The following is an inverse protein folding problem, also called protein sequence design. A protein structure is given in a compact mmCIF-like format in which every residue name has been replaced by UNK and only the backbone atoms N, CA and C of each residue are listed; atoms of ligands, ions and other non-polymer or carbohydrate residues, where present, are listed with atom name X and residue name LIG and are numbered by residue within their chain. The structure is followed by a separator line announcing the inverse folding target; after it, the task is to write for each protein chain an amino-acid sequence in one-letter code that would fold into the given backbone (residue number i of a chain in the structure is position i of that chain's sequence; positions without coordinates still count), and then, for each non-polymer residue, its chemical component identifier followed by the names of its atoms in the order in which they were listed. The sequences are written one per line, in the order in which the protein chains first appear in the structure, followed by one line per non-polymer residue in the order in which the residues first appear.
data_IF_442942353596
#
_entry.id   IF_442942353596
#
_cell.length_a   1.000
_cell.length_b   1.000
_cell.length_c   1.000
_cell.angle_alpha   90.00
_cell.angle_beta   90.00
_cell.angle_gamma   90.00
#
_symmetry.space_group_name_H-M   'P 1'
#
loop_
_entity.id
_entity.type
_entity.pdbx_description
1 polymer ?
#
# COMPACT_ATOMS: atom_id res chain seq x y z
N UNK A 1 12.91 -35.75 18.17
CA UNK A 1 14.02 -36.92 18.00
C UNK A 1 14.06 -38.32 18.76
N UNK A 2 13.65 -39.03 17.58
CA UNK A 2 13.46 -40.76 18.29
C UNK A 2 14.83 -41.09 17.77
N UNK A 3 15.61 -42.37 18.83
CA UNK A 3 16.95 -43.13 18.25
C UNK A 3 16.37 -44.73 18.21
N UNK A 4 16.54 -45.26 17.10
CA UNK A 4 15.82 -46.49 17.01
C UNK A 4 17.47 -47.19 17.25
N UNK A 5 17.57 -47.78 17.98
CA UNK A 5 18.35 -49.14 18.22
C UNK A 5 18.44 -50.28 17.42
N UNK A 6 19.07 -50.41 16.39
CA UNK A 6 18.88 -52.00 15.36
C UNK A 6 20.42 -52.77 15.46
N UNK A 7 20.26 -54.06 15.65
CA UNK A 7 21.39 -54.97 15.75
C UNK A 7 21.24 -55.80 14.74
N UNK A 8 22.43 -55.83 13.61
CA UNK A 8 22.41 -56.30 13.19
C UNK A 8 24.06 -56.67 12.68
N UNK A 9 24.67 -58.20 13.03
CA UNK A 9 25.92 -58.81 12.66
C UNK A 9 26.86 -58.38 13.88
N UNK A 10 26.83 -57.54 15.06
CA UNK A 10 27.93 -57.50 16.25
C UNK A 10 28.46 -56.04 16.04
N UNK A 11 28.12 -55.28 15.08
CA UNK A 11 28.67 -54.16 14.70
C UNK A 11 28.00 -53.11 15.27
N UNK A 12 28.28 -51.90 16.14
CA UNK A 12 26.88 -50.83 16.27
C UNK A 12 27.39 -49.69 15.31
N UNK A 13 26.45 -50.46 14.54
CA UNK A 13 27.00 -48.66 13.11
C UNK A 13 25.77 -48.02 13.72
N UNK A 14 26.05 -46.35 14.19
CA UNK A 14 24.85 -45.15 14.27
C UNK A 14 25.01 -44.85 12.83
N UNK A 15 23.86 -45.21 12.34
CA UNK A 15 23.03 -44.83 11.20
C UNK A 15 22.30 -43.50 11.45
N UNK A 16 23.27 -42.23 11.62
CA UNK A 16 22.75 -41.23 11.15
C UNK A 16 21.15 -41.09 10.01
N UNK A 17 19.94 -41.13 9.57
CA UNK A 17 19.23 -41.27 9.10
C UNK A 17 19.27 -39.30 8.95
N UNK A 18 19.85 -38.72 8.34
CA UNK A 18 19.85 -37.16 7.90
C UNK A 18 18.36 -37.21 6.85
N UNK A 19 17.60 -36.83 7.59
CA UNK A 19 16.49 -36.81 7.49
C UNK A 19 16.29 -35.21 7.47
N UNK A 20 16.07 -35.04 6.33
CA UNK A 20 16.23 -33.59 5.91
C UNK A 20 14.87 -33.28 6.33
N UNK A 21 14.29 -32.86 7.90
CA UNK A 21 13.38 -32.18 8.39
C UNK A 21 13.77 -30.66 7.65
N UNK A 22 12.55 -30.74 6.70
CA UNK A 22 12.37 -29.67 6.10
C UNK A 22 11.61 -28.64 7.46
N UNK A 23 12.53 -27.80 8.36
CA UNK A 23 11.85 -26.96 9.40
C UNK A 23 11.20 -26.36 8.34
N UNK A 24 9.76 -26.49 8.07
CA UNK A 24 8.76 -25.16 7.34
C UNK A 24 8.70 -24.32 8.84
N UNK A 25 9.74 -23.79 9.31
CA UNK A 25 9.80 -22.52 10.17
C UNK A 25 8.91 -21.43 9.22
N UNK A 26 8.02 -20.63 9.05
CA UNK A 26 7.17 -19.61 8.77
C UNK A 26 7.99 -18.40 8.33
N UNK A 27 9.07 -18.46 8.13
CA UNK A 27 10.46 -17.52 7.42
C UNK A 27 9.41 -16.69 6.58
N UNK A 28 9.55 -15.33 7.03
CA UNK A 28 8.73 -14.85 5.14
C UNK A 28 10.26 -14.70 4.53
N UNK A 29 9.28 -14.94 2.71
CA UNK A 29 10.80 -14.81 2.21
C UNK A 29 11.03 -13.32 1.88
N UNK A 30 12.17 -13.46 2.26
CA UNK A 30 12.58 -11.94 2.42
C UNK A 30 13.31 -11.72 1.11
N UNK A 31 13.55 -12.79 -0.63
CA UNK A 31 14.14 -13.04 -1.06
C UNK A 31 15.44 -13.72 -1.53
N UNK A 32 15.40 -14.00 -2.43
CA UNK A 32 17.01 -14.93 -2.41
C UNK A 32 18.30 -13.92 -2.66
N UNK A 33 18.07 -12.76 -3.21
CA UNK A 33 19.04 -11.76 -3.31
C UNK A 33 19.61 -11.33 -4.55
N UNK A 34 19.49 -12.24 -5.40
CA UNK A 34 19.46 -13.01 -6.94
C UNK A 34 20.06 -11.53 -8.00
N UNK A 35 19.31 -10.17 -7.76
CA UNK A 35 19.71 -9.46 -8.15
C UNK A 35 20.85 -8.25 -7.71
N UNK A 36 21.29 -8.87 -7.03
CA UNK A 36 22.81 -8.35 -6.12
C UNK A 36 22.13 -7.20 -4.77
N UNK A 37 23.21 -6.27 -4.90
CA UNK A 37 23.26 -5.04 -4.41
C UNK A 37 22.72 -3.54 -5.58
N UNK A 38 22.05 -2.97 -5.04
CA UNK A 38 21.22 -1.72 -6.19
C UNK A 38 21.03 -0.20 -5.43
N UNK A 39 21.66 0.61 -6.08
CA UNK A 39 21.55 1.76 -5.20
C UNK A 39 20.99 2.41 -6.27
N UNK A 40 19.60 3.29 -6.41
CA UNK A 40 18.82 3.69 -7.14
C UNK A 40 18.83 5.44 -6.54
N UNK A 41 19.47 5.89 -7.84
CA UNK A 41 20.29 7.61 -7.54
C UNK A 41 19.37 8.62 -8.81
N UNK A 42 18.61 8.06 -9.26
CA UNK A 42 17.24 9.05 -10.02
C UNK A 42 15.89 7.91 -10.19
N UNK A 43 14.67 8.60 -10.31
CA UNK A 43 13.43 8.36 -9.97
C UNK A 43 12.54 7.14 -11.35
N UNK A 44 12.57 6.43 -10.74
CA UNK A 44 11.92 5.55 -11.89
C UNK A 44 10.36 4.62 -11.77
N UNK A 45 10.09 3.77 -12.21
CA UNK A 45 8.86 2.89 -11.64
C UNK A 45 9.24 1.56 -11.15
N UNK A 46 8.96 0.51 -10.72
CA UNK A 46 9.26 -0.36 -10.71
C UNK A 46 9.31 -1.67 -11.45
N UNK A 47 8.34 -1.11 -12.55
CA UNK A 47 8.85 -1.83 -13.82
C UNK A 47 9.63 -2.12 -14.65
N UNK A 48 10.38 -0.45 -14.28
CA UNK A 48 11.83 0.05 -14.77
C UNK A 48 12.70 -0.59 -14.50
N UNK A 49 12.97 -0.70 -12.83
CA UNK A 49 13.77 -1.18 -12.02
C UNK A 49 13.83 -2.51 -12.34
N UNK A 50 12.80 -3.19 -12.27
CA UNK A 50 12.54 -4.95 -12.94
C UNK A 50 13.53 -5.20 -14.26
N UNK A 51 12.94 -4.33 -15.08
CA UNK A 51 13.96 -4.07 -16.01
C UNK A 51 15.22 -4.17 -16.57
N UNK A 52 15.91 -3.33 -15.68
CA UNK A 52 17.06 -2.87 -15.81
C UNK A 52 18.11 -4.16 -14.75
N UNK A 53 17.56 -4.44 -13.93
CA UNK A 53 17.83 -5.33 -13.31
C UNK A 53 17.77 -7.08 -13.65
N UNK A 54 16.86 -7.55 -13.81
CA UNK A 54 16.20 -8.61 -14.27
C UNK A 54 17.05 -9.65 -14.98
N UNK A 55 17.50 -10.90 -14.57
CA UNK A 55 18.43 -11.72 -15.30
C UNK A 55 17.71 -12.27 -16.62
N UNK A 56 19.13 -13.22 -17.04
CA UNK A 56 17.54 -13.68 -18.76
C UNK A 56 16.75 -15.12 -18.03
N UNK A 57 16.83 -15.45 -16.77
CA UNK A 57 15.71 -16.52 -16.79
C UNK A 57 14.93 -16.36 -16.32
N UNK A 58 14.72 -14.93 -15.50
CA UNK A 58 13.16 -13.94 -15.22
C UNK A 58 12.50 -13.77 -16.37
N UNK A 59 11.32 -13.49 -16.02
CA UNK A 59 9.91 -13.11 -16.92
C UNK A 59 10.29 -12.08 -17.32
N UNK A 60 9.37 -12.10 -18.72
CA UNK A 60 9.73 -10.83 -19.44
C UNK A 60 8.94 -9.42 -18.52
N UNK A 61 8.45 -9.62 -17.94
CA UNK A 61 7.75 -8.27 -17.44
C UNK A 61 7.53 -8.36 -15.82
N UNK A 62 7.49 -7.40 -15.07
CA UNK A 62 7.30 -7.74 -13.66
C UNK A 62 5.73 -7.79 -13.52
N UNK A 63 5.58 -8.87 -12.53
CA UNK A 63 4.34 -9.12 -12.43
C UNK A 63 4.45 -9.61 -10.56
N UNK A 64 4.06 -9.01 -9.58
CA UNK A 64 3.92 -9.54 -8.40
C UNK A 64 3.16 -10.82 -8.05
N UNK A 65 2.39 -11.42 -8.75
CA UNK A 65 2.32 -12.55 -8.76
C UNK A 65 2.69 -13.94 -8.89
N UNK A 66 4.11 -14.00 -9.91
CA UNK A 66 5.32 -14.19 -10.24
C UNK A 66 6.31 -14.00 -9.35
N UNK A 67 6.65 -14.77 -8.02
CA UNK A 67 7.88 -14.08 -7.42
C UNK A 67 9.10 -13.80 -8.14
N UNK A 68 9.35 -14.31 -9.11
CA UNK A 68 10.71 -14.39 -10.31
C UNK A 68 10.23 -12.91 -11.09
N UNK A 69 8.97 -12.23 -10.96
CA UNK A 69 9.12 -11.50 -11.64
C UNK A 69 9.00 -10.08 -10.20
N UNK A 70 9.26 -10.39 -9.39
CA UNK A 70 10.06 -8.89 -8.44
C UNK A 70 10.95 -8.84 -8.27
N UNK A 71 12.23 -8.04 -7.99
CA UNK A 71 12.98 -7.57 -7.69
C UNK A 71 13.31 -7.94 -5.87
N UNK A 72 14.58 -8.67 -6.79
CA UNK A 72 14.80 -9.56 -5.29
C UNK A 72 16.22 -8.85 -4.92
N UNK A 73 16.64 -8.31 -4.45
CA UNK A 73 18.04 -7.63 -3.90
C UNK A 73 18.67 -8.40 -2.41
N UNK A 74 20.08 -8.24 -2.38
CA UNK A 74 20.79 -8.50 -1.64
C UNK A 74 20.53 -7.23 -0.15
N UNK A 75 20.98 -6.30 -0.78
CA UNK A 75 20.80 -4.64 -0.25
C UNK A 75 20.35 -3.68 -1.43
N UNK A 76 19.68 -3.08 -0.99
CA UNK A 76 18.79 -1.78 -1.73
C UNK A 76 18.56 -0.24 -1.02
N UNK A 77 19.56 0.67 -1.69
CA UNK A 77 19.30 2.06 -1.22
C UNK A 77 18.43 2.90 -2.28
N UNK A 78 17.85 3.93 -2.13
CA UNK A 78 17.56 4.64 -2.73
C UNK A 78 17.77 5.66 -1.89
N UNK A 79 18.07 6.69 -2.94
CA UNK A 79 19.39 7.90 -2.29
C UNK A 79 19.22 9.04 -3.32
N UNK A 80 19.89 10.40 -3.49
CA UNK A 80 19.66 11.56 -4.13
C UNK A 80 18.46 11.92 -4.77
N UNK A 81 17.60 12.07 -3.02
CA UNK A 81 16.31 12.74 -3.86
C UNK A 81 15.38 11.62 -5.03
N UNK A 82 15.46 10.61 -4.88
CA UNK A 82 15.15 9.49 -6.06
C UNK A 82 13.70 9.11 -5.51
N UNK A 83 12.42 8.89 -6.51
CA UNK A 83 11.12 7.97 -6.27
C UNK A 83 11.17 7.11 -6.75
N UNK A 84 10.98 6.09 -6.14
CA UNK A 84 10.42 4.52 -6.60
C UNK A 84 8.78 4.79 -6.87
N UNK A 85 8.63 4.88 -7.67
CA UNK A 85 7.02 4.87 -8.07
C UNK A 85 6.52 3.22 -8.72
N UNK A 86 5.42 3.49 -9.14
CA UNK A 86 4.76 2.20 -10.35
C UNK A 86 4.00 3.25 -10.96
N UNK A 87 3.54 2.80 -12.60
CA UNK A 87 2.84 3.11 -13.29
C UNK A 87 1.17 3.35 -12.90
N UNK A 88 0.42 4.51 -13.41
CA UNK A 88 -0.74 4.47 -13.41
C UNK A 88 -1.44 3.33 -13.35
N UNK A 89 -2.70 3.57 -12.61
CA UNK A 89 -3.63 2.50 -12.78
C UNK A 89 -4.21 2.65 -14.44
N UNK A 90 -4.53 1.91 -14.87
CA UNK A 90 -4.89 2.03 -16.43
C UNK A 90 -6.45 0.79 -16.55
N UNK A 91 -6.78 -0.23 -15.46
CA UNK A 91 -7.47 -1.06 -15.62
C UNK A 91 -7.06 -2.49 -16.05
N UNK A 92 -5.68 -2.42 -15.61
CA UNK A 92 -4.57 -3.20 -15.38
C UNK A 92 -4.92 -4.10 -14.06
N UNK A 93 -4.34 -4.87 -13.29
CA UNK A 93 -4.45 -5.56 -12.17
C UNK A 93 -3.14 -5.54 -11.36
N UNK A 94 -1.94 -5.35 -12.13
CA UNK A 94 -0.44 -5.04 -11.53
C UNK A 94 -0.35 -4.03 -11.75
N UNK A 95 -0.79 -2.71 -11.94
CA UNK A 95 0.10 -1.47 -12.37
C UNK A 95 -0.90 -1.08 -10.50
N UNK A 96 0.48 0.53 -9.96
CA UNK A 96 -0.57 1.07 -9.19
C UNK A 96 0.47 0.25 -7.63
N UNK A 97 1.36 -0.72 -8.24
CA UNK A 97 1.77 -1.88 -7.11
C UNK A 97 3.24 -1.69 -7.11
N UNK A 98 4.06 -1.04 -6.18
CA UNK A 98 5.52 -1.81 -5.42
C UNK A 98 5.51 -2.97 -4.80
N UNK A 99 6.33 -3.66 -5.80
CA UNK A 99 6.88 -4.59 -4.65
C UNK A 99 8.13 -5.48 -5.00
N UNK A 100 8.70 -5.40 -3.63
CA UNK A 100 10.27 -5.52 -3.80
C UNK A 100 10.80 -6.47 -2.57
N UNK A 101 11.85 -7.68 -2.65
CA UNK A 101 12.18 -8.41 -1.80
C UNK A 101 13.80 -8.07 -1.59
N UNK A 102 14.25 -8.34 0.23
CA UNK A 102 15.36 -7.05 0.19
C UNK A 102 15.92 -8.27 1.40
N UNK A 103 16.65 -9.07 1.03
CA UNK A 103 17.28 -9.75 2.26
C UNK A 103 18.35 -9.73 3.01
N UNK A 104 18.81 -8.30 2.89
CA UNK A 104 19.80 -7.71 4.07
C UNK A 104 19.11 -6.30 4.18
N UNK A 105 19.23 -4.66 3.52
CA UNK A 105 18.82 -3.76 3.86
C UNK A 105 18.08 -2.78 3.01
N UNK A 106 17.10 -2.83 3.30
CA UNK A 106 16.29 -2.28 2.51
C UNK A 106 16.18 -0.09 3.36
N UNK A 107 17.39 0.42 2.55
CA UNK A 107 17.69 1.65 3.23
C UNK A 107 17.19 3.16 2.54
N UNK A 108 15.68 3.93 2.56
CA UNK A 108 15.05 4.73 2.29
C UNK A 108 15.80 6.18 2.58
N UNK A 109 17.10 7.12 1.72
CA UNK A 109 17.68 8.18 2.43
C UNK A 109 17.00 9.35 2.56
N UNK A 110 16.83 10.14 3.59
CA UNK A 110 16.36 11.46 3.82
C UNK A 110 16.35 12.42 2.16
N UNK A 111 15.06 12.84 1.80
CA UNK A 111 14.84 13.16 0.55
C UNK A 111 14.22 12.50 -0.73
N UNK A 112 14.58 11.10 -0.35
CA UNK A 112 14.37 9.89 -1.38
C UNK A 112 12.89 9.16 -0.60
N UNK A 113 11.80 8.75 -1.46
CA UNK A 113 10.52 7.99 -1.32
C UNK A 113 10.94 7.17 -1.91
N UNK A 114 9.51 5.85 -1.48
CA UNK A 114 8.75 4.53 -2.13
C UNK A 114 7.45 5.41 -2.30
N UNK A 115 6.69 6.07 -3.60
CA UNK A 115 5.55 6.59 -2.97
C UNK A 115 5.01 5.92 -4.15
N UNK A 116 3.31 5.22 -3.91
CA UNK A 116 2.12 4.88 -4.61
C UNK A 116 0.88 5.95 -4.52
N UNK A 117 1.17 7.08 -3.94
CA UNK A 117 0.77 8.43 -4.03
C UNK A 117 -0.02 8.55 -5.18
N UNK A 118 -1.88 8.57 -5.01
CA UNK A 118 -2.53 8.22 -6.11
C UNK A 118 -2.59 7.42 -7.34
N UNK A 119 -2.03 5.94 -7.09
CA UNK A 119 -1.83 5.55 -8.07
C UNK A 119 -3.14 4.20 -8.07
N UNK A 120 -3.96 4.05 -7.16
CA UNK A 120 -5.22 3.40 -7.13
C UNK A 120 -6.06 3.85 -8.17
N UNK A 121 -7.24 3.23 -7.95
CA UNK A 121 -8.81 3.54 -8.59
C UNK A 121 -8.47 4.97 -9.05
N UNK A 122 -9.11 5.26 -10.42
CA UNK A 122 -9.16 6.71 -10.55
C UNK A 122 -10.03 7.37 -10.13
N UNK A 123 -10.40 8.77 -9.97
CA UNK A 123 -11.58 10.19 -9.78
C UNK A 123 -12.56 9.84 -10.66
N UNK A 124 -13.59 9.94 -10.40
CA UNK A 124 -14.49 10.99 -11.33
C UNK A 124 -14.87 11.89 -12.02
N UNK A 125 -15.12 11.68 -13.36
CA UNK A 125 -15.31 13.18 -13.95
C UNK A 125 -16.34 14.11 -13.09
N UNK A 126 -16.69 15.46 -14.25
CA UNK A 126 -17.44 16.36 -13.69
C UNK A 126 -19.04 15.36 -13.14
N UNK A 127 -19.22 15.54 -11.89
CA UNK A 127 -20.44 14.79 -11.53
C UNK A 127 -20.61 13.97 -11.50
N UNK A 128 -19.29 13.10 -11.79
CA UNK A 128 -19.78 11.60 -12.03
C UNK A 128 -18.93 11.00 -10.50
N UNK A 129 -19.63 9.42 -10.33
CA UNK A 129 -18.63 9.03 -9.09
C UNK A 129 -17.42 8.54 -9.21
N UNK A 130 -16.69 7.91 -8.61
CA UNK A 130 -15.12 7.33 -8.74
C UNK A 130 -14.83 6.29 -9.23
N UNK A 131 -14.03 5.65 -9.54
CA UNK A 131 -13.91 4.42 -9.60
C UNK A 131 -13.15 3.40 -7.92
N UNK A 132 -13.42 2.27 -8.28
CA UNK A 132 -13.22 1.15 -6.92
C UNK A 132 -14.13 0.52 -6.21
N UNK A 133 -14.12 -0.10 -5.05
CA UNK A 133 -15.30 -0.35 -4.55
C UNK A 133 -16.06 0.29 -3.25
N UNK A 134 -15.32 1.27 -2.99
CA UNK A 134 -15.24 2.56 -2.10
C UNK A 134 -15.69 3.59 -2.64
N UNK A 135 -16.00 3.83 -3.85
CA UNK A 135 -15.98 5.13 -4.94
C UNK A 135 -16.61 6.20 -4.16
N UNK A 136 -16.15 7.51 -4.10
CA UNK A 136 -16.74 8.40 -3.98
C UNK A 136 -17.96 8.81 -4.60
N UNK A 137 -19.31 9.34 -4.04
CA UNK A 137 -20.11 10.30 -4.80
C UNK A 137 -20.01 11.15 -6.05
N UNK A 138 -20.28 11.39 -6.95
CA UNK A 138 -20.76 12.42 -7.84
C UNK A 138 -21.42 13.73 -7.43
N UNK A 139 -20.97 14.86 -7.42
CA UNK A 139 -21.73 16.31 -7.47
C UNK A 139 -22.74 16.38 -8.14
N UNK A 140 -23.52 17.24 -8.19
CA UNK A 140 -24.97 17.57 -9.05
C UNK A 140 -24.56 19.57 -9.35
N UNK A 141 -25.03 19.60 -10.61
CA UNK A 141 -25.66 20.77 -10.67
C UNK A 141 -27.26 20.98 -10.31
N UNK A 142 -27.89 22.00 -9.88
CA UNK A 142 -29.21 22.10 -9.26
C UNK A 142 -29.33 23.58 -9.38
N UNK A 143 -30.49 24.23 -9.89
CA UNK A 143 -30.93 25.06 -9.36
C UNK A 143 -32.09 25.44 -8.68
N UNK A 144 -31.72 26.02 -7.72
CA UNK A 144 -33.14 26.36 -6.31
C UNK A 144 -34.06 27.16 -6.92
N UNK A 145 -33.42 28.17 -7.59
CA UNK A 145 -34.66 28.90 -8.16
C UNK A 145 -34.07 29.47 -9.89
N UNK A 146 -35.37 30.16 -10.15
CA UNK A 146 -35.21 30.31 -11.65
C UNK A 146 -34.16 31.57 -11.92
N UNK A 147 -33.63 31.00 -12.93
CA UNK A 147 -31.82 31.88 -12.94
C UNK A 147 -30.68 31.80 -11.85
N UNK A 148 -30.75 30.84 -10.98
CA UNK A 148 -30.07 30.45 -10.21
C UNK A 148 -29.37 29.46 -10.23
N UNK A 149 -27.75 28.84 -10.30
CA UNK A 149 -27.49 27.52 -10.56
C UNK A 149 -26.58 27.54 -9.16
N UNK A 150 -26.75 26.21 -8.41
CA UNK A 150 -26.30 25.85 -7.07
C UNK A 150 -25.24 24.65 -7.38
N UNK A 151 -24.55 24.53 -7.13
CA UNK A 151 -22.91 23.66 -7.23
C UNK A 151 -22.93 22.77 -6.18
N UNK A 152 -23.00 21.28 -6.22
CA UNK A 152 -23.14 20.43 -5.25
C UNK A 152 -21.12 19.89 -5.17
N UNK A 153 -20.68 19.39 -4.54
CA UNK A 153 -19.50 18.95 -4.31
C UNK A 153 -19.33 17.54 -4.62
N UNK A 154 -17.87 16.77 -5.08
CA UNK A 154 -17.94 15.48 -4.87
C UNK A 154 -17.43 15.01 -3.21
N UNK A 155 -17.87 13.50 -3.63
CA UNK A 155 -17.86 12.72 -2.13
C UNK A 155 -16.34 12.14 -1.92
N UNK A 156 -15.80 12.12 -1.25
CA UNK A 156 -14.29 11.32 -0.76
C UNK A 156 -14.50 9.87 -0.94
N UNK A 157 -13.42 9.07 -2.05
CA UNK A 157 -13.13 7.34 -1.57
C UNK A 157 -13.13 7.38 -0.26
N UNK A 158 -13.50 5.99 0.26
CA UNK A 158 -13.31 5.30 1.14
C UNK A 158 -12.01 4.12 1.14
N UNK A 159 -11.68 3.49 1.99
CA UNK A 159 -11.03 2.27 1.93
C UNK A 159 -10.49 2.35 3.49
N UNK A 160 -10.55 1.11 4.23
CA UNK A 160 -10.19 1.12 5.79
C UNK A 160 -11.33 1.89 6.46
N UNK A 161 -11.37 3.28 6.34
CA UNK A 161 -12.34 4.35 6.53
C UNK A 161 -13.51 4.52 5.43
N UNK A 162 -14.55 5.40 5.68
CA UNK A 162 -15.14 6.06 5.11
C UNK A 162 -14.49 7.22 4.36
N UNK A 163 -14.69 7.21 3.24
CA UNK A 163 -14.59 8.88 2.74
C UNK A 163 -15.84 10.41 3.40
N UNK A 164 -15.10 11.15 3.32
CA UNK A 164 -16.03 12.36 3.87
C UNK A 164 -17.02 12.60 2.45
N UNK A 165 -18.38 13.36 2.72
CA UNK A 165 -19.43 13.29 2.02
C UNK A 165 -18.81 14.92 1.20
N UNK A 166 -19.32 15.52 -0.42
CA UNK A 166 -19.43 16.71 -0.29
C UNK A 166 -20.02 17.94 0.40
N UNK A 167 -19.81 18.72 0.85
CA UNK A 167 -20.84 19.76 1.22
C UNK A 167 -22.22 19.81 0.23
N UNK A 168 -23.25 20.69 0.57
CA UNK A 168 -24.41 20.89 -0.11
C UNK A 168 -24.97 19.96 -0.61
N UNK A 169 -25.08 18.37 0.76
CA UNK A 169 -26.05 17.76 -0.06
C UNK A 169 -25.53 17.33 -1.00
N UNK A 170 -24.25 17.57 -1.10
CA UNK A 170 -22.55 16.87 -2.49
C UNK A 170 -23.01 15.27 -2.45
N UNK A 171 -22.18 14.83 -3.52
CA UNK A 171 -21.32 13.38 -3.79
C UNK A 171 -21.69 12.71 -2.42
N UNK A 172 -22.05 11.62 -1.88
CA UNK A 172 -22.05 10.59 -0.72
C UNK A 172 -20.40 10.22 -0.63
N UNK A 173 -19.53 10.15 0.75
CA UNK A 173 -18.45 9.59 0.87
C UNK A 173 -18.71 8.30 0.48
N UNK A 174 -17.55 7.58 0.29
CA UNK A 174 -17.46 6.35 -0.34
C UNK A 174 -17.32 5.46 0.86
N UNK A 175 -17.79 3.98 0.67
CA UNK A 175 -18.32 3.08 1.66
C UNK A 175 -16.45 2.59 2.58
N UNK A 176 -16.85 2.03 3.35
CA UNK A 176 -15.83 1.27 3.90
C UNK A 176 -15.33 -0.35 3.20
N UNK A 177 -14.60 -0.21 2.69
CA UNK A 177 -14.39 -1.94 2.26
C UNK A 177 -12.66 -2.59 3.01
N UNK A 178 -12.36 -3.85 2.71
CA UNK A 178 -11.16 -4.06 3.03
C UNK A 178 -10.87 -4.68 4.77
N UNK A 179 -11.42 -5.08 5.65
CA UNK A 179 -12.05 -4.95 6.97
C UNK A 179 -10.76 -6.35 7.21
N UNK A 180 -10.43 -7.25 6.43
CA UNK A 180 -9.35 -8.33 6.59
C UNK A 180 -7.93 -7.69 5.99
N UNK A 181 -6.91 -7.46 6.76
CA UNK A 181 -6.06 -7.55 6.59
C UNK A 181 -4.56 -8.20 5.58
N UNK A 182 -5.48 -9.50 5.25
CA UNK A 182 -4.79 -10.69 4.36
C UNK A 182 -4.50 -10.36 2.68
N UNK A 183 -5.63 -8.87 2.72
CA UNK A 183 -6.12 -8.82 1.04
C UNK A 183 -5.53 -7.50 1.14
N UNK A 184 -4.52 -7.24 0.22
CA UNK A 184 -4.20 -5.86 -0.10
C UNK A 184 -5.29 -5.21 -1.48
N UNK A 185 -5.54 -4.06 -1.11
CA UNK A 185 -6.27 -3.52 -2.24
C UNK A 185 -5.94 -2.37 -3.07
N UNK A 186 -6.26 -2.14 -4.47
CA UNK A 186 -6.25 -0.81 -4.59
C UNK A 186 -7.02 0.18 -4.23
N UNK A 187 -6.70 0.93 -3.56
CA UNK A 187 -8.06 2.46 -2.97
C UNK A 187 -8.80 3.00 -4.11
N UNK A 188 -9.81 3.67 -3.60
CA UNK A 188 -10.66 3.76 -4.45
C UNK A 188 -10.61 5.33 -4.83
N UNK A 189 -11.35 6.39 -5.93
CA UNK A 189 -11.19 7.30 -6.47
C UNK A 189 -12.49 8.19 -5.78
N UNK A 190 -12.16 9.30 -5.52
CA UNK A 190 -13.06 10.51 -5.24
C UNK A 190 -14.17 10.59 -6.37
N UNK A 191 -14.79 11.06 -6.22
CA UNK A 191 -16.19 11.89 -7.09
C UNK A 191 -15.62 13.98 -7.50
N UNK A 192 -16.21 13.05 -8.71
CA UNK A 192 -16.11 14.85 -9.39
C UNK A 192 -17.16 15.86 -8.73
N UNK A 193 -16.88 16.86 -8.32
CA UNK A 193 -17.72 17.93 -8.11
C UNK A 193 -18.28 18.54 -9.36
N UNK A 194 -19.30 19.39 -9.13
CA UNK A 194 -20.33 19.83 -10.37
C UNK A 194 -19.13 20.89 -11.10
N UNK A 195 -19.52 21.00 -12.81
CA UNK A 195 -19.10 21.87 -13.38
C UNK A 195 -17.61 21.51 -13.94
N UNK A 196 -17.12 20.20 -14.06
CA UNK A 196 -15.54 20.08 -14.47
C UNK A 196 -14.42 20.01 -13.40
N UNK A 197 -14.90 20.01 -11.87
CA UNK A 197 -13.89 19.50 -10.89
C UNK A 197 -13.85 17.95 -10.59
N UNK A 198 -12.71 17.44 -11.73
CA UNK A 198 -12.43 15.78 -11.43
C UNK A 198 -12.37 15.67 -9.73
N UNK A 199 -12.82 14.02 -9.58
CA UNK A 199 -12.33 13.59 -8.84
C UNK A 199 -11.26 13.23 -8.59
N UNK A 200 -10.24 12.20 -7.46
CA UNK A 200 -9.08 12.03 -7.37
C UNK A 200 -8.99 11.03 -7.35
N UNK A 201 -7.87 10.29 -7.43
CA UNK A 201 -7.39 9.09 -7.46
C UNK A 201 -6.89 8.55 -6.08
N UNK A 202 -7.36 6.87 -6.07
CA UNK A 202 -6.60 6.57 -4.43
C UNK A 202 -5.38 6.12 -4.23
N UNK A 203 -4.85 5.91 -3.13
CA UNK A 203 -3.51 5.61 -3.12
C UNK A 203 -3.41 3.89 -3.77
N UNK A 204 -2.51 3.38 -4.18
CA UNK A 204 -1.54 1.93 -4.73
C UNK A 204 -1.47 1.26 -3.73
N UNK A 205 -0.46 0.17 -4.22
CA UNK A 205 -0.14 -0.71 -2.94
C UNK A 205 1.62 -0.63 -2.96
N UNK A 206 1.74 -0.98 -1.97
CA UNK A 206 3.48 -0.95 -1.31
C UNK A 206 3.24 -2.35 -0.45
N UNK A 207 4.31 -3.07 -0.78
CA UNK A 207 4.67 -4.62 -0.27
C UNK A 207 6.19 -4.63 -0.38
N UNK A 208 6.62 -4.84 0.76
CA UNK A 208 8.30 -4.98 1.01
C UNK A 208 8.76 -5.90 2.19
N UNK A 209 9.05 -6.44 1.52
CA UNK A 209 9.45 -7.80 2.51
C UNK A 209 11.45 -7.76 2.50
N UNK A 210 12.09 -7.50 3.74
CA UNK A 210 12.93 -7.32 3.70
C UNK A 210 13.90 -7.56 5.69
N UNK A 211 14.77 -8.14 5.03
CA UNK A 211 16.01 -8.18 6.61
C UNK A 211 15.49 -7.36 7.13
N UNK A 212 16.35 -6.35 7.08
CA UNK A 212 16.04 -4.91 7.74
C UNK A 212 15.29 -3.64 6.28
N UNK A 213 14.54 -2.97 7.57
CA UNK A 213 14.19 -1.89 6.70
C UNK A 213 13.88 -0.30 7.27
N UNK A 214 15.38 0.37 7.03
CA UNK A 214 15.30 1.54 7.64
C UNK A 214 14.71 2.87 6.49
N UNK A 215 13.87 3.53 7.26
CA UNK A 215 13.10 4.67 6.12
C UNK A 215 13.45 5.90 6.56
N UNK A 216 14.56 6.93 6.84
CA UNK A 216 14.68 8.18 6.31
C UNK A 216 14.17 9.35 5.77
N UNK A 217 14.08 8.61 4.49
CA UNK A 217 12.98 9.43 3.90
C UNK A 217 11.33 9.11 3.99
N UNK A 218 10.73 8.98 3.11
CA UNK A 218 9.34 8.24 2.65
C UNK A 218 8.92 7.25 2.28
N UNK A 219 7.92 6.56 2.92
CA UNK A 219 7.34 5.43 2.13
C UNK A 219 5.34 6.20 2.30
N UNK A 220 4.67 6.31 1.30
CA UNK A 220 4.06 6.67 0.66
C UNK A 220 3.38 5.89 0.16
N UNK A 221 1.69 5.83 0.43
CA UNK A 221 0.60 5.29 -0.27
C UNK A 221 -1.13 6.09 -0.47
N UNK A 222 -0.76 7.21 -0.29
CA UNK A 222 -1.73 8.08 0.33
C UNK A 222 -2.62 8.34 -1.30
N UNK A 223 -3.34 8.96 -0.84
CA UNK A 223 -4.91 8.93 -2.05
C UNK A 223 -4.46 10.62 -2.34
N UNK A 224 -4.80 10.72 -3.69
CA UNK A 224 -4.61 12.12 -4.36
C UNK A 224 -5.59 12.91 -3.76
N UNK A 225 -5.15 14.79 -3.10
CA UNK A 225 -6.10 15.75 -3.05
C UNK A 225 -7.01 15.84 -4.18
N UNK A 226 -8.24 16.38 -3.40
CA UNK A 226 -9.35 16.58 -4.39
C UNK A 226 -8.53 18.06 -5.32
N UNK A 227 -9.35 18.24 -6.70
CA UNK A 227 -9.41 19.67 -7.36
C UNK A 227 -10.26 20.61 -6.85
N UNK A 228 -9.66 22.10 -6.21
CA UNK A 228 -10.34 23.19 -6.31
C UNK A 228 -10.76 23.32 -7.66
N UNK A 229 -11.57 23.98 -8.32
CA UNK A 229 -11.90 23.98 -9.70
C UNK A 229 -12.41 25.31 -9.57
N UNK A 230 -12.15 26.15 -10.59
CA UNK A 230 -12.91 27.52 -10.86
C UNK A 230 -13.10 27.57 -11.86
N UNK A 231 -14.54 27.92 -12.12
CA UNK A 231 -15.42 27.92 -13.58
C UNK A 231 -15.81 29.47 -13.67
N UNK A 232 -15.06 30.02 -14.94
CA UNK A 232 -15.25 31.73 -15.37
C UNK A 232 -17.12 31.72 -15.65
N UNK A 233 -17.57 31.99 -14.62
CA UNK A 233 -19.13 32.22 -14.72
C UNK A 233 -19.43 32.14 -13.50
N UNK A 234 -19.42 31.18 -12.97
CA UNK A 234 -19.81 31.56 -11.28
C UNK A 234 -20.54 30.22 -10.79
N UNK A 235 -19.48 29.60 -9.65
CA UNK A 235 -20.07 28.30 -8.91
C UNK A 235 -19.30 27.22 -9.16
N UNK A 236 -18.33 26.37 -7.92
CA UNK A 236 -17.69 24.90 -8.96
C UNK A 236 -17.97 24.28 -7.10
N UNK A 237 -18.23 22.97 -7.45
CA UNK A 237 -18.26 22.27 -6.57
C UNK A 237 -17.18 21.49 -6.50
N UNK A 238 -16.52 21.61 -5.00
CA UNK A 238 -15.14 20.63 -5.04
C UNK A 238 -14.94 19.53 -5.30
N UNK A 239 -14.33 18.87 -6.08
CA UNK A 239 -13.89 17.25 -5.95
C UNK A 239 -13.25 16.79 -5.24
N UNK A 240 -14.39 15.41 -5.16
CA UNK A 240 -13.45 14.15 -3.91
C UNK A 240 -12.31 13.79 -3.46
N UNK A 241 -11.31 13.85 -2.36
CA UNK A 241 -10.10 12.94 -2.43
C UNK A 241 -10.25 11.51 -2.59
N UNK A 242 -8.83 10.89 -3.33
CA UNK A 242 -9.32 9.45 -2.91
C UNK A 242 -8.55 8.79 -1.95
N UNK A 243 -9.17 8.09 -1.41
CA UNK A 243 -8.63 7.33 -0.04
C UNK A 243 -7.30 6.37 -0.08
N UNK A 244 -6.52 6.80 1.07
CA UNK A 244 -4.92 6.13 0.74
C UNK A 244 -4.98 4.73 1.09
N UNK A 245 -3.79 4.36 -0.15
CA UNK A 245 -3.74 3.01 -0.16
C UNK A 245 -3.26 1.90 1.24
N UNK A 246 -2.43 1.26 0.57
CA UNK A 246 -2.29 -0.14 1.56
C UNK A 246 -0.79 -0.27 1.46
N UNK A 247 -0.21 -0.61 3.03
CA UNK A 247 1.48 -0.71 3.01
C UNK A 247 1.23 -2.09 3.73
N UNK A 248 1.79 -3.14 3.35
CA UNK A 248 2.37 -4.42 3.86
C UNK A 248 4.32 -4.16 4.10
N UNK A 249 4.36 -4.92 5.19
CA UNK A 249 5.45 -4.15 5.46
C UNK A 249 6.17 -5.81 5.96
N UNK A 250 6.97 -6.77 5.54
CA UNK A 250 7.22 -7.95 6.10
C UNK A 250 8.60 -7.72 6.53
N UNK A 251 9.15 -7.59 7.65
CA UNK A 251 10.59 -7.76 8.28
C UNK A 251 11.40 -8.21 9.15
N UNK A 252 12.30 -7.83 9.28
CA UNK A 252 13.17 -8.66 10.59
C UNK A 252 13.09 -7.78 11.48
N UNK A 253 13.74 -6.54 11.27
CA UNK A 253 13.89 -5.10 12.04
C UNK A 253 13.48 -4.00 10.95
N UNK A 254 12.70 -3.05 11.63
CA UNK A 254 12.11 -1.98 11.08
C UNK A 254 13.31 -0.75 12.02
N UNK A 255 13.37 0.83 11.17
CA UNK A 255 13.09 1.91 11.51
C UNK A 255 12.30 2.78 10.88
N UNK A 256 11.48 3.50 11.53
CA UNK A 256 10.63 4.19 10.24
C UNK A 256 10.91 5.47 10.90
N UNK A 257 10.93 6.36 9.61
CA UNK A 257 10.82 7.54 9.91
C UNK A 257 9.12 8.38 9.68
N UNK A 258 9.11 8.44 7.85
CA UNK A 258 7.51 8.86 7.63
C UNK A 258 6.71 7.97 6.79
N UNK A 259 5.97 7.66 7.66
CA UNK A 259 5.60 6.24 6.30
C UNK A 259 3.99 6.10 6.72
N UNK A 260 3.29 6.49 5.73
CA UNK A 260 2.19 7.44 5.49
C UNK A 260 0.82 6.69 4.32
N UNK A 261 -0.59 6.36 4.80
CA UNK A 261 -1.32 5.84 3.72
C UNK A 261 -3.27 6.68 4.51
N UNK A 262 -2.71 7.83 4.10
CA UNK A 262 -3.34 9.34 4.58
C UNK A 262 -4.82 8.85 3.39
N UNK A 263 -5.80 9.10 3.41
CA UNK A 263 -6.76 9.81 2.46
C UNK A 263 -6.46 11.19 1.78
N UNK A 264 -6.48 11.42 0.25
CA UNK A 264 -6.62 12.79 -0.13
C UNK A 264 -7.78 13.84 1.12
N UNK A 265 -7.15 15.40 0.76
CA UNK A 265 -7.99 15.92 1.08
C UNK A 265 -9.39 16.32 0.35
N UNK A 266 -10.39 17.34 0.55
CA UNK A 266 -11.33 17.42 -0.38
C UNK A 266 -10.72 18.96 -1.03
N UNK A 267 -11.27 18.78 -2.45
CA UNK A 267 -10.93 20.17 -2.89
C UNK A 267 -12.41 21.19 -2.29
N UNK A 268 -11.33 22.23 -2.58
CA UNK A 268 -12.01 23.84 -1.92
C UNK A 268 -13.22 24.08 -3.29
N UNK A 269 -13.93 24.99 -2.31
CA UNK A 269 -15.40 25.73 -3.12
C UNK A 269 -14.34 26.99 -3.98
N UNK A 270 -14.84 27.94 -4.62
CA UNK A 270 -13.83 29.45 -5.10
C UNK A 270 -13.92 30.38 -3.87
N UNK A 271 -14.10 30.37 -2.70
CA UNK A 271 -13.84 31.31 -1.31
C UNK A 271 -12.54 30.36 -0.82
N UNK A 272 -12.30 29.43 -0.90
CA UNK A 272 -11.27 28.13 -0.40
C UNK A 272 -11.63 27.62 0.75
N UNK A 273 -13.00 27.75 1.02
CA UNK A 273 -13.89 26.23 2.23
C UNK A 273 -13.42 25.14 1.61
N UNK A 274 -13.04 24.11 2.41
CA UNK A 274 -13.08 22.94 1.87
C UNK A 274 -14.56 22.30 1.65
N UNK A 275 -14.92 21.69 0.43
CA UNK A 275 -16.27 21.69 -0.52
C UNK A 275 -16.64 19.73 -0.62
N UNK A 276 -15.32 19.50 -1.24
CA UNK A 276 -14.81 18.06 -1.64
C UNK A 276 -15.13 17.44 -0.25
N UNK A 277 -15.77 16.35 -0.75
CA UNK A 277 -15.47 14.93 0.87
C UNK A 277 -13.60 14.68 0.63
N UNK A 278 -13.51 14.81 2.09
CA UNK A 278 -11.74 14.11 2.53
C UNK A 278 -12.02 12.41 1.86
N UNK A 279 -10.53 11.81 1.16
CA UNK A 279 -10.79 10.23 1.22
C UNK A 279 -10.55 9.70 2.31
N UNK A 280 -10.91 8.60 2.35
CA UNK A 280 -10.53 7.42 3.47
C UNK A 280 -9.23 7.03 4.03
N UNK A 281 -9.04 7.22 5.19
CA UNK A 281 -7.91 6.50 5.31
C UNK A 281 -7.54 5.29 5.50
N UNK A 282 -6.10 4.75 4.95
CA UNK A 282 -6.10 2.96 5.11
C UNK A 282 -5.44 2.27 5.68
N UNK A 283 -4.75 1.51 5.29
CA UNK A 283 -3.87 0.74 6.16
C UNK A 283 -2.71 0.70 6.11
N UNK A 284 -1.49 0.29 7.39
CA UNK A 284 -0.69 -0.38 7.32
C UNK A 284 -0.56 -1.48 8.07
N UNK A 285 -0.01 -2.05 7.19
CA UNK A 285 0.42 -3.50 8.36
C UNK A 285 1.69 -3.74 8.46
N UNK A 286 2.41 -3.92 9.93
CA UNK A 286 3.83 -4.13 9.91
C UNK A 286 3.81 -5.58 10.59
N UNK A 287 4.51 -6.97 9.65
CA UNK A 287 4.69 -7.95 10.46
C UNK A 287 5.97 -7.64 10.63
N UNK A 288 6.53 -7.68 11.83
CA UNK A 288 8.11 -8.41 12.44
C UNK A 288 8.83 -9.32 12.90
N UNK A 289 9.38 -9.13 13.28
CA UNK A 289 10.62 -10.19 14.32
C UNK A 289 11.12 -10.08 15.30
N UNK A 290 11.75 -8.66 15.20
CA UNK A 290 12.76 -7.91 16.60
C UNK A 290 12.47 -6.61 16.65
N UNK A 291 11.10 -6.34 16.86
CA UNK A 291 10.35 -5.01 17.67
C UNK A 291 10.44 -4.09 16.25
N UNK A 292 9.47 -2.87 16.73
CA UNK A 292 9.06 -1.65 15.49
C UNK A 292 9.50 -0.44 16.51
N UNK A 293 10.32 -0.16 16.12
CA UNK A 293 10.64 1.62 16.81
C UNK A 293 10.38 2.75 15.47
N UNK A 294 9.23 3.75 16.15
CA UNK A 294 8.80 4.62 14.68
C UNK A 294 7.82 4.68 15.18
N UNK A 295 6.62 5.36 14.41
CA UNK A 295 5.32 5.75 13.95
C UNK A 295 4.81 6.30 12.74
N UNK A 296 3.74 5.63 12.75
CA UNK A 296 2.57 5.43 10.93
C UNK A 296 1.76 6.38 11.20
N UNK A 297 1.04 6.62 10.16
CA UNK A 297 -0.40 7.63 9.97
C UNK A 297 -0.65 6.65 8.60
N UNK A 298 -1.98 6.17 8.79
CA UNK A 298 -2.60 5.64 10.29
C UNK A 298 -1.36 4.75 11.34
N UNK A 299 -2.05 5.00 12.80
CA UNK A 299 -1.12 3.41 13.50
C UNK A 299 -1.07 2.24 12.79
N UNK A 300 -0.09 1.94 12.51
CA UNK A 300 0.13 0.55 12.15
C UNK A 300 -0.78 -0.51 13.00
N UNK A 301 -1.03 -1.53 12.52
CA UNK A 301 -1.04 -2.95 12.75
C UNK A 301 0.10 -3.88 12.69
N UNK A 302 0.49 -4.35 14.60
CA UNK A 302 1.58 -4.91 14.19
C UNK A 302 1.17 -6.17 14.89
N UNK A 303 2.08 -6.95 13.84
CA UNK A 303 1.93 -8.88 14.36
C UNK A 303 3.37 -8.85 14.33
N UNK A 304 3.79 -9.38 15.54
CA UNK A 304 4.92 -10.05 15.99
C UNK A 304 4.99 -11.52 15.33
N UNK A 305 5.98 -11.85 15.17
CA UNK A 305 6.43 -13.08 14.53
C UNK A 305 7.53 -13.80 15.37
N UNK A 306 7.81 -12.94 16.58
CA UNK A 306 8.55 -13.43 17.40
C UNK A 306 8.46 -14.88 18.51
N UNK A 307 7.17 -15.25 18.00
CA UNK A 307 6.83 -16.46 18.78
C UNK A 307 5.30 -17.08 18.20
N UNK A 308 5.63 -17.83 17.19
CA UNK A 308 4.62 -19.06 17.36
C UNK A 308 5.33 -20.66 16.36
N UNK A 309 6.86 -20.95 16.93
CA UNK A 309 6.67 -22.45 17.36
C UNK A 309 7.33 -21.86 18.65
N UNK A 310 7.12 -22.30 20.15
CA UNK A 310 7.78 -21.97 21.33
C UNK A 310 8.22 -23.64 21.65
N UNK A 311 7.88 -24.59 20.67
CA UNK A 311 7.63 -26.19 21.49
C UNK A 311 8.41 -26.92 20.39
N UNK A 312 8.45 -26.44 19.40
CA UNK A 312 9.11 -27.13 18.08
C UNK A 312 8.04 -28.15 17.05
N UNK A 313 6.39 -27.86 17.18
CA UNK A 313 5.32 -28.58 16.75
C UNK A 313 4.91 -28.21 15.72
N UNK A 314 4.99 -27.15 15.14
CA UNK A 314 4.11 -26.60 14.05
C UNK A 314 2.90 -26.24 14.25
N UNK A 315 2.34 -25.49 15.22
CA UNK A 315 1.36 -25.29 15.52
C UNK A 315 1.20 -24.02 16.16
N UNK A 316 0.17 -23.19 15.51
CA UNK A 316 0.39 -21.40 16.00
C UNK A 316 -0.65 -21.42 16.98
N UNK A 317 -0.16 -20.95 18.73
CA UNK A 317 -0.59 -20.64 19.69
C UNK A 317 -1.11 -19.00 19.87
N UNK A 318 -2.41 -19.09 19.32
CA UNK A 318 -3.43 -18.73 19.57
C UNK A 318 -3.31 -17.93 21.06
N UNK A 319 -2.65 -16.43 20.92
CA UNK A 319 -2.71 -15.68 21.83
C UNK A 319 -4.23 -14.78 21.83
N UNK A 320 -5.78 -15.00 22.00
CA UNK A 320 -6.14 -14.19 22.16
C UNK A 320 -6.87 -13.13 23.58
N UNK A 321 -6.20 -12.26 22.62
CA UNK A 321 -6.76 -11.04 23.68
C UNK A 321 -7.88 -10.58 23.39
N UNK A 322 -9.01 -11.02 23.91
CA UNK A 322 -10.18 -9.61 24.01
C UNK A 322 -10.38 -8.57 24.58
N UNK A 323 -11.02 -8.10 24.02
CA UNK A 323 -11.02 -6.31 24.80
C UNK A 323 -11.86 -6.72 26.08
N UNK A 324 -11.37 -6.30 27.62
CA UNK A 324 -12.22 -5.78 28.30
C UNK A 324 -12.96 -4.60 28.46
#
# INVERSE_FOLDING_TARGET
MSRILSRVGGVLRLVTTLGCVSSIAHAWDYGDGRHGSFVLTMSTTIEQLYLSVRLQSDPPVYNPSDSRAVPSFRNFTITNNSVLTATLWNGNNFVGRIECSVQGVLAIDAGSSISAKGLGFGGGGAGQPGAGPGSGGGGSTYSPRPGTTGYRSGGGGGYGSAGGAGTNSGGAGGGVYGAALETLFMSSGGGGGAEGAAGRAGGGVIVINAGRLRVDGQLHAGGSDGLTEYYPGGGSGGSGGGSGGSILLRVISVALGNVSAAGGGGGSDRYGNPAGGAGGVAWIRIEYSAGVPGATSPAASTLDNSGSDMDGDGIRDNVEWGPT
#
